data_IF_591934257118
#
_entry.id   IF_591934257118
#
_cell.length_a   1.000
_cell.length_b   1.000
_cell.length_c   1.000
_cell.angle_alpha   90.00
_cell.angle_beta   90.00
_cell.angle_gamma   90.00
#
_symmetry.space_group_name_H-M   'P 1'
#
loop_
_entity.id
_entity.type
_entity.pdbx_description
1 polymer ?
#
# COMPACT_ATOMS: atom_id res chain seq x y z
N UNK A 1 20.83 -29.59 15.70
CA UNK A 1 20.54 -29.84 14.03
C UNK A 1 18.86 -29.35 14.64
N UNK A 2 18.13 -28.36 14.46
CA UNK A 2 17.01 -28.20 14.71
C UNK A 2 16.20 -27.10 13.70
N UNK A 3 15.64 -27.72 12.52
CA UNK A 3 15.21 -26.91 11.62
C UNK A 3 13.75 -25.90 12.25
N UNK A 4 14.14 -24.19 11.77
CA UNK A 4 13.14 -23.61 12.35
C UNK A 4 12.05 -23.57 11.17
N UNK A 5 11.05 -24.12 11.50
CA UNK A 5 9.86 -24.13 10.82
C UNK A 5 9.21 -22.87 10.19
N UNK A 6 8.93 -22.47 9.09
CA UNK A 6 8.45 -21.13 8.60
C UNK A 6 7.08 -20.74 8.96
N UNK A 7 6.70 -20.53 9.92
CA UNK A 7 5.75 -20.34 10.62
C UNK A 7 4.49 -19.41 9.36
N UNK A 8 4.02 -20.14 8.68
CA UNK A 8 2.31 -20.08 8.17
C UNK A 8 1.84 -18.52 8.73
N UNK A 9 1.59 -17.76 7.96
CA UNK A 9 1.15 -16.67 8.65
C UNK A 9 -0.64 -16.86 8.51
N UNK A 10 -1.16 -16.64 10.06
CA UNK A 10 -1.86 -17.15 10.42
C UNK A 10 -3.33 -16.65 9.78
N UNK A 11 -4.02 -17.27 8.72
CA UNK A 11 -5.64 -16.84 8.38
C UNK A 11 -6.68 -16.27 9.10
N UNK A 12 -6.33 -15.78 10.07
CA UNK A 12 -7.73 -15.74 11.28
C UNK A 12 -7.64 -13.87 11.46
N UNK A 13 -8.03 -13.41 10.31
CA UNK A 13 -8.80 -11.91 10.79
C UNK A 13 -8.58 -11.18 9.58
N UNK A 14 -9.14 -11.38 8.19
CA UNK A 14 -9.47 -10.41 6.77
C UNK A 14 -10.05 -9.84 7.62
N UNK A 15 -9.34 -8.15 7.79
CA UNK A 15 -9.81 -6.75 8.42
C UNK A 15 -10.90 -6.77 7.01
N UNK A 16 -11.93 -6.47 7.67
CA UNK A 16 -12.65 -5.77 6.82
C UNK A 16 -12.14 -4.17 5.70
N UNK A 17 -10.94 -4.16 5.75
CA UNK A 17 -10.68 -3.00 4.82
C UNK A 17 -10.99 -2.63 3.28
N UNK A 18 -11.12 -1.38 2.68
CA UNK A 18 -11.24 -1.65 2.09
C UNK A 18 -10.32 -2.39 1.12
N UNK A 19 -10.87 -3.42 0.17
CA UNK A 19 -10.28 -3.72 -1.12
C UNK A 19 -9.86 -3.19 -2.37
N UNK A 20 -8.79 -2.73 -2.53
CA UNK A 20 -8.37 -2.78 -3.90
C UNK A 20 -8.45 -4.08 -4.58
N UNK A 21 -9.26 -4.15 -6.06
CA UNK A 21 -9.16 -5.33 -6.61
C UNK A 21 -8.03 -5.20 -7.57
N UNK A 22 -7.52 -4.37 -8.50
CA UNK A 22 -6.72 -3.68 -9.52
C UNK A 22 -5.88 -3.01 -9.42
N UNK A 23 -4.48 -2.69 -9.68
CA UNK A 23 -2.82 -1.82 -9.64
C UNK A 23 -2.93 -0.95 -10.53
N UNK A 24 -4.36 -1.16 -11.91
CA UNK A 24 -3.93 -0.81 -12.93
C UNK A 24 -4.71 0.26 -12.46
N UNK A 25 -3.90 1.23 -13.61
CA UNK A 25 -4.14 3.10 -13.74
C UNK A 25 -5.55 3.42 -13.91
N UNK A 26 -6.26 2.71 -14.56
CA UNK A 26 -8.14 2.94 -14.75
C UNK A 26 -8.86 2.96 -13.54
N UNK A 27 -8.50 1.91 -12.72
CA UNK A 27 -9.14 1.38 -11.11
C UNK A 27 -9.37 2.89 -10.11
N UNK A 28 -10.85 3.67 -10.04
CA UNK A 28 -11.13 4.64 -9.70
C UNK A 28 -10.76 4.58 -7.99
N UNK A 29 -10.68 3.55 -7.52
CA UNK A 29 -10.43 2.95 -5.82
C UNK A 29 -8.53 3.63 -5.89
N UNK A 30 -7.78 3.10 -6.80
CA UNK A 30 -6.16 3.58 -7.16
C UNK A 30 -6.30 4.90 -7.05
N UNK A 31 -6.72 5.31 -8.27
CA UNK A 31 -6.70 6.95 -8.21
C UNK A 31 -7.27 7.71 -7.03
N UNK A 32 -8.27 7.48 -6.66
CA UNK A 32 -8.84 8.14 -5.05
C UNK A 32 -7.84 7.56 -4.19
N UNK A 33 -6.62 6.73 -3.81
CA UNK A 33 -5.64 5.95 -2.98
C UNK A 33 -4.71 7.21 -3.20
N UNK A 34 -4.32 7.28 -4.76
CA UNK A 34 -2.72 8.13 -4.95
C UNK A 34 -3.30 9.82 -4.67
N UNK A 35 -4.59 10.26 -4.48
CA UNK A 35 -4.73 11.51 -4.55
C UNK A 35 -5.22 11.56 -2.57
N UNK A 36 -5.80 11.02 -2.47
CA UNK A 36 -5.31 10.66 -0.45
C UNK A 36 -4.03 10.64 -0.29
N UNK A 37 -2.77 9.98 -0.90
CA UNK A 37 -1.52 10.28 -0.37
C UNK A 37 -1.06 11.15 -0.96
N UNK A 38 -1.18 11.91 -1.95
CA UNK A 38 -0.77 13.56 -2.49
C UNK A 38 -1.24 14.50 -1.59
N UNK A 39 -2.42 14.52 -1.10
CA UNK A 39 -3.25 15.67 -0.46
C UNK A 39 -2.48 15.33 1.35
N UNK A 40 -2.23 14.30 1.52
CA UNK A 40 -1.17 13.87 3.26
C UNK A 40 -0.01 14.52 3.04
N UNK A 41 0.39 14.66 1.81
CA UNK A 41 1.84 14.24 2.05
C UNK A 41 2.14 16.27 1.87
N UNK A 42 1.05 16.75 1.28
CA UNK A 42 0.87 18.15 0.87
C UNK A 42 0.99 18.63 2.04
N UNK A 43 -0.23 18.34 2.99
CA UNK A 43 -0.51 18.65 4.23
C UNK A 43 0.79 18.44 5.45
N UNK A 44 1.22 17.15 4.99
CA UNK A 44 2.12 17.00 6.21
C UNK A 44 3.46 18.09 6.06
N UNK A 45 4.38 18.29 4.54
CA UNK A 45 4.58 19.18 4.48
C UNK A 45 4.71 20.76 5.08
N UNK A 46 3.16 21.52 4.76
CA UNK A 46 2.74 22.95 4.94
C UNK A 46 2.67 23.01 6.57
N UNK A 47 1.55 22.05 6.98
CA UNK A 47 1.33 21.98 8.88
C UNK A 47 1.11 21.33 9.39
N UNK A 48 2.46 20.48 9.29
CA UNK A 48 2.36 19.17 9.72
C UNK A 48 1.72 18.23 10.36
N UNK A 49 0.70 18.07 10.18
CA UNK A 49 -0.70 17.51 9.90
C UNK A 49 -0.97 16.73 8.96
N UNK A 50 -1.71 15.22 8.95
CA UNK A 50 -2.54 14.63 8.28
C UNK A 50 -3.80 15.13 7.59
N UNK A 51 -3.91 15.79 7.01
CA UNK A 51 -5.31 16.17 6.47
C UNK A 51 -6.44 15.53 6.53
N UNK A 52 -6.46 13.88 6.07
CA UNK A 52 -6.91 13.03 6.13
C UNK A 52 -6.67 11.35 6.76
N UNK A 53 -7.76 11.19 7.36
CA UNK A 53 -7.71 9.84 7.81
C UNK A 53 -6.57 8.89 7.23
N UNK A 54 -5.69 8.25 8.27
CA UNK A 54 -5.11 7.12 7.46
C UNK A 54 -6.28 6.11 7.50
N UNK A 55 -5.56 4.98 6.29
CA UNK A 55 -6.96 4.20 5.86
C UNK A 55 -6.12 3.09 5.42
N UNK A 56 -5.95 1.57 5.95
CA UNK A 56 -5.63 0.65 5.51
C UNK A 56 -6.17 -0.44 4.44
N UNK A 57 -5.47 -0.34 3.49
CA UNK A 57 -5.96 -1.45 1.92
C UNK A 57 -5.76 -2.32 2.23
N UNK A 58 -6.17 -3.32 1.39
CA UNK A 58 -6.28 -4.52 0.90
C UNK A 58 -5.72 -5.11 -0.30
N UNK A 59 -4.55 -5.44 -0.77
CA UNK A 59 -4.21 -5.89 -2.09
C UNK A 59 -3.90 -7.55 -2.08
N UNK A 60 -4.58 -7.82 -2.73
CA UNK A 60 -4.39 -9.75 -3.46
C UNK A 60 -3.15 -9.07 -4.30
N UNK A 61 -1.69 -9.22 -4.35
CA UNK A 61 -0.77 -9.73 -5.00
C UNK A 61 -0.94 -10.77 -6.36
N UNK A 62 -0.63 -10.56 -7.44
CA UNK A 62 -0.99 -11.43 -8.45
C UNK A 62 0.33 -11.97 -8.86
N UNK A 63 0.23 -13.09 -9.70
CA UNK A 63 1.43 -13.70 -10.61
C UNK A 63 2.19 -12.66 -11.20
N UNK A 64 3.39 -13.17 -10.86
CA UNK A 64 4.39 -12.04 -11.27
C UNK A 64 3.83 -10.21 -10.56
N UNK A 65 3.74 -9.95 -9.93
CA UNK A 65 3.77 -8.92 -9.13
C UNK A 65 4.71 -8.79 -7.97
N UNK A 66 5.71 -7.95 -7.55
CA UNK A 66 6.48 -8.17 -6.49
C UNK A 66 6.62 -6.60 -6.11
N UNK A 67 6.81 -6.52 -4.68
CA UNK A 67 6.52 -5.55 -3.80
C UNK A 67 7.41 -3.80 -4.44
N UNK A 68 7.86 -4.17 -5.57
CA UNK A 68 8.42 -2.22 -6.03
C UNK A 68 7.34 -2.24 -7.08
N UNK A 69 6.70 -3.16 -7.52
CA UNK A 69 5.63 -3.13 -8.73
C UNK A 69 4.27 -2.28 -7.85
N UNK A 70 3.88 -3.56 -6.96
CA UNK A 70 2.62 -2.95 -6.30
C UNK A 70 3.05 -1.12 -5.69
N UNK A 71 4.23 -0.89 -5.16
CA UNK A 71 4.28 0.19 -4.45
C UNK A 71 5.02 1.88 -5.39
N UNK A 72 5.33 1.53 -6.22
CA UNK A 72 5.40 2.06 -7.51
C UNK A 72 3.95 2.30 -7.82
N UNK A 73 3.28 1.48 -8.50
CA UNK A 73 1.66 1.76 -8.78
C UNK A 73 0.80 2.56 -8.04
N UNK A 74 0.94 2.24 -6.28
CA UNK A 74 0.41 3.45 -5.60
C UNK A 74 1.15 4.65 -5.15
N UNK A 75 2.19 5.06 -6.26
CA UNK A 75 2.14 6.41 -6.30
C UNK A 75 3.58 6.50 -4.93
N UNK A 76 4.19 5.88 -4.89
CA UNK A 76 5.12 5.98 -3.89
C UNK A 76 6.43 6.05 -5.53
N UNK A 77 7.51 7.11 -4.95
CA UNK A 77 8.54 7.34 -5.52
C UNK A 77 9.26 6.24 -5.66
N UNK A 78 10.15 5.21 -7.04
CA UNK A 78 11.23 4.73 -6.81
C UNK A 78 12.42 4.98 -6.12
N UNK A 79 12.51 5.98 -5.98
CA UNK A 79 13.83 7.09 -4.74
C UNK A 79 13.78 6.58 -3.49
N UNK A 80 12.19 7.23 -3.26
CA UNK A 80 11.86 6.71 -1.95
C UNK A 80 11.91 5.23 -1.33
N UNK A 81 11.78 4.60 -2.23
CA UNK A 81 12.00 3.16 -2.06
C UNK A 81 13.33 2.42 -1.94
N UNK A 82 14.12 2.85 -2.76
CA UNK A 82 15.56 2.72 -2.95
C UNK A 82 16.48 3.22 -1.59
N UNK A 83 16.22 3.95 -0.78
CA UNK A 83 16.45 4.40 0.33
C UNK A 83 15.83 3.73 1.70
N UNK A 84 15.33 3.03 1.51
CA UNK A 84 15.19 1.58 2.90
C UNK A 84 16.03 0.79 2.60
#
# INVERSE_FOLDING_TARGET
MGALSLSTVDGRRQETGPWISSLDNSTPELQTLRDQIRTNLRSSYREQRLQLPLKIYLYRLKENENFFTVVTRTGQDPATIASL
#
